data_IF_898364224460
#
_entry.id   IF_898364224460
#
_cell.length_a   1.000
_cell.length_b   1.000
_cell.length_c   1.000
_cell.angle_alpha   90.00
_cell.angle_beta   90.00
_cell.angle_gamma   90.00
#
_symmetry.space_group_name_H-M   'P 1'
#
loop_
_entity.id
_entity.type
_entity.pdbx_description
1 polymer ?
#
# COMPACT_ATOMS: atom_id res chain seq x y z
N UNK A 1 -8.12 19.71 -2.03
CA UNK A 1 -7.20 20.21 -3.03
C UNK A 1 -8.39 19.19 -4.45
N UNK A 2 -7.46 19.36 -5.73
CA UNK A 2 -7.72 17.67 -6.56
C UNK A 2 -7.00 17.00 -5.58
N UNK A 3 -6.99 15.78 -6.36
CA UNK A 3 -6.15 14.64 -6.10
C UNK A 3 -5.09 14.73 -6.91
N UNK A 4 -3.73 14.41 -6.31
CA UNK A 4 -2.23 14.42 -6.74
C UNK A 4 -1.84 12.86 -6.55
N UNK A 5 -1.18 12.46 -8.13
CA UNK A 5 -0.18 11.29 -7.54
C UNK A 5 0.94 11.68 -6.87
N UNK A 6 1.49 10.98 -5.76
CA UNK A 6 2.31 11.27 -4.72
C UNK A 6 3.61 10.41 -5.03
N UNK A 7 3.28 8.89 -5.44
CA UNK A 7 4.25 7.93 -5.62
C UNK A 7 4.09 6.95 -6.51
N UNK A 8 4.27 6.12 -7.33
CA UNK A 8 3.68 4.87 -8.01
C UNK A 8 4.69 4.12 -8.27
N UNK A 9 5.20 2.70 -7.87
CA UNK A 9 5.83 1.79 -8.78
C UNK A 9 4.45 1.47 -9.75
N UNK A 10 5.02 0.91 -10.79
CA UNK A 10 3.97 0.44 -12.85
C UNK A 10 4.74 -0.31 -13.11
N UNK A 11 3.83 -1.18 -13.19
CA UNK A 11 4.05 -2.56 -14.44
C UNK A 11 4.96 -3.26 -13.91
N UNK A 12 5.54 -3.37 -12.70
CA UNK A 12 7.10 -4.28 -11.98
C UNK A 12 6.40 -5.66 -11.48
N UNK A 13 7.55 -6.64 -12.14
CA UNK A 13 7.11 -8.14 -11.54
C UNK A 13 7.82 -8.13 -9.95
N UNK A 14 7.41 -8.37 -9.03
CA UNK A 14 7.50 -7.83 -7.49
C UNK A 14 7.82 -9.43 -7.53
N UNK A 15 9.48 -9.62 -6.83
CA UNK A 15 10.14 -11.15 -6.25
C UNK A 15 10.67 -11.03 -5.04
N UNK A 16 10.80 -9.35 -4.56
CA UNK A 16 11.20 -9.35 -3.73
C UNK A 16 10.92 -8.22 -2.67
N UNK A 17 11.42 -8.27 -1.21
CA UNK A 17 11.18 -6.84 -0.03
C UNK A 17 11.15 -5.63 -0.89
N UNK A 18 10.90 -5.01 -0.87
CA UNK A 18 11.55 -3.33 -1.19
C UNK A 18 10.52 -1.86 -0.75
N UNK A 19 11.23 -1.02 -1.25
CA UNK A 19 10.89 0.31 -0.24
C UNK A 19 10.34 1.35 -1.52
N UNK A 20 9.96 2.37 -1.36
CA UNK A 20 9.40 3.67 -2.10
C UNK A 20 10.41 4.64 -2.23
N UNK A 21 11.17 4.27 -1.15
CA UNK A 21 11.63 5.85 -0.45
C UNK A 21 10.83 6.86 0.13
N UNK A 22 11.46 7.45 0.57
CA UNK A 22 10.86 9.18 1.46
C UNK A 22 9.89 9.19 0.20
N UNK A 23 8.37 10.04 1.04
CA UNK A 23 7.78 10.70 -0.07
C UNK A 23 7.23 11.92 1.14
N UNK A 24 6.81 12.90 0.41
CA UNK A 24 6.63 14.09 1.24
C UNK A 24 5.11 14.49 1.03
N UNK A 25 4.13 14.10 1.95
CA UNK A 25 2.74 14.24 1.83
C UNK A 25 2.18 15.24 2.62
N UNK A 26 3.34 16.48 2.87
CA UNK A 26 2.63 17.70 3.45
C UNK A 26 1.48 18.71 2.63
N UNK A 27 1.41 18.50 1.89
CA UNK A 27 0.73 19.46 1.06
C UNK A 27 -0.71 18.76 0.60
N UNK A 28 -1.25 17.42 1.26
CA UNK A 28 -2.23 16.88 2.01
C UNK A 28 -3.36 16.88 2.91
N UNK A 29 -4.25 16.49 2.55
CA UNK A 29 -5.37 16.57 3.87
C UNK A 29 -5.34 15.23 4.13
N UNK A 30 -5.05 14.29 3.13
CA UNK A 30 -5.95 12.75 2.96
C UNK A 30 -4.89 12.17 1.94
N UNK A 31 -4.53 10.87 2.51
CA UNK A 31 -3.43 9.90 1.42
C UNK A 31 -4.60 8.45 1.11
N UNK A 32 -4.72 7.80 -0.44
CA UNK A 32 -4.88 6.91 -0.57
C UNK A 32 -3.83 5.94 -1.13
N UNK A 33 -3.60 4.94 -0.91
CA UNK A 33 -2.62 3.79 -1.45
C UNK A 33 -3.42 2.61 -1.83
N UNK A 34 -3.44 2.29 -2.92
CA UNK A 34 -3.83 1.38 -3.90
C UNK A 34 -3.06 0.69 -4.55
N UNK A 35 -3.58 -1.19 -4.70
CA UNK A 35 -2.53 -1.96 -4.90
C UNK A 35 -3.33 -2.77 -5.99
N UNK A 36 -2.61 -3.28 -7.03
CA UNK A 36 -3.16 -3.64 -8.06
C UNK A 36 -1.98 -4.99 -8.56
N UNK A 37 -2.17 -6.33 -8.95
CA UNK A 37 -1.59 -7.16 -9.13
C UNK A 37 -1.79 -7.65 -10.20
N UNK A 38 -1.42 -7.33 -12.00
CA UNK A 38 -2.59 -7.92 -12.63
C UNK A 38 -2.36 -9.59 -13.00
N UNK A 39 -0.65 -10.79 -12.90
CA UNK A 39 -0.66 -11.60 -12.94
C UNK A 39 0.12 -12.02 -11.55
N UNK A 40 -0.99 -12.08 -10.69
CA UNK A 40 -0.40 -12.57 -9.38
C UNK A 40 0.03 -14.45 -8.98
N UNK A 41 0.04 -14.81 -8.29
CA UNK A 41 0.46 -16.17 -8.03
C UNK A 41 -1.18 -17.02 -7.57
N UNK A 42 -1.35 -18.37 -8.05
CA UNK A 42 -2.80 -18.98 -8.24
C UNK A 42 -3.76 -18.74 -7.10
N UNK A 43 -2.68 -18.22 -5.37
CA UNK A 43 -3.22 -18.33 -4.51
C UNK A 43 -2.78 -17.43 -3.81
N UNK A 44 -3.55 -16.17 -2.56
CA UNK A 44 -3.03 -15.82 -1.92
C UNK A 44 -3.47 -15.48 -0.93
N UNK A 45 -2.53 -14.80 -0.03
CA UNK A 45 -3.43 -14.17 1.67
C UNK A 45 -3.14 -15.74 2.70
N UNK A 46 -4.34 -16.01 3.14
CA UNK A 46 -3.89 -17.38 4.15
C UNK A 46 -3.55 -18.74 3.59
N UNK A 47 -4.16 -18.76 2.09
CA UNK A 47 -4.07 -20.42 1.74
C UNK A 47 -2.53 -19.96 0.87
N UNK A 48 -1.57 -18.93 0.39
CA UNK A 48 -1.08 -18.90 -0.49
C UNK A 48 0.03 -17.89 -0.47
N UNK A 49 0.52 -17.32 -1.40
CA UNK A 49 1.50 -16.02 -1.56
C UNK A 49 1.01 -15.22 -0.95
N UNK A 50 1.74 -14.28 -0.04
CA UNK A 50 1.78 -13.13 0.80
C UNK A 50 2.86 -12.37 0.64
N UNK A 51 1.31 -11.02 -0.23
CA UNK A 51 2.13 -9.80 -0.36
C UNK A 51 1.66 -8.85 0.49
N UNK A 52 2.64 -7.98 1.74
CA UNK A 52 2.51 -7.19 2.46
C UNK A 52 2.80 -5.74 1.95
N UNK A 53 1.46 -5.50 1.92
CA UNK A 53 1.83 -3.54 1.42
C UNK A 53 1.51 -2.60 2.64
N UNK A 54 2.59 -1.81 3.00
CA UNK A 54 1.97 -0.65 4.64
C UNK A 54 2.76 0.52 3.98
N UNK A 55 1.78 1.62 4.12
CA UNK A 55 2.13 2.71 4.43
C UNK A 55 2.66 3.18 5.53
N UNK A 56 3.58 3.41 5.90
CA UNK A 56 4.57 3.92 6.89
C UNK A 56 4.88 5.69 7.06
N UNK A 57 4.66 5.77 8.11
CA UNK A 57 5.34 7.40 8.14
C UNK A 57 6.21 7.60 9.35
N UNK A 58 7.14 8.29 9.06
CA UNK A 58 7.75 9.23 10.19
C UNK A 58 7.60 10.01 11.05
N UNK A 59 7.89 9.07 12.43
CA UNK A 59 7.60 10.32 14.07
C UNK A 59 9.01 11.14 13.90
N UNK A 60 8.42 12.17 14.78
CA UNK A 60 9.76 13.18 15.13
C UNK A 60 10.86 12.58 15.51
N UNK A 61 10.85 11.17 15.77
CA UNK A 61 12.11 10.85 16.07
C UNK A 61 12.85 9.62 15.54
N UNK A 62 12.13 9.98 14.04
CA UNK A 62 12.66 9.38 13.01
C UNK A 62 12.55 7.83 13.00
N UNK A 63 11.52 7.67 13.64
CA UNK A 63 11.27 6.07 13.48
C UNK A 63 9.82 5.95 12.70
N UNK A 64 10.19 4.58 12.01
CA UNK A 64 8.63 4.79 10.76
C UNK A 64 7.46 3.92 11.59
N UNK A 65 6.43 4.62 11.38
CA UNK A 65 5.45 3.75 12.20
C UNK A 65 4.07 3.09 11.14
N UNK A 66 4.25 2.38 10.97
CA UNK A 66 3.07 1.52 9.46
C UNK A 66 1.81 2.13 10.56
N UNK A 67 0.83 2.99 9.39
CA UNK A 67 -0.35 3.43 9.91
C UNK A 67 -1.68 3.07 8.47
N UNK A 68 -1.13 2.12 7.76
CA UNK A 68 -1.99 1.40 6.78
C UNK A 68 -1.28 -0.07 6.36
N UNK A 69 -2.35 -0.63 6.32
CA UNK A 69 -1.69 -2.40 6.14
C UNK A 69 -2.88 -2.86 4.90
N UNK A 70 -1.81 -3.06 3.83
CA UNK A 70 -2.72 -3.49 2.44
C UNK A 70 -2.72 -5.10 2.39
N UNK A 71 -3.08 -6.08 2.26
CA UNK A 71 -2.75 -7.53 1.84
C UNK A 71 -3.69 -7.99 0.36
N UNK A 72 -3.34 -7.50 -0.80
CA UNK A 72 -4.13 -7.73 -1.84
C UNK A 72 -4.83 -9.34 -2.38
N UNK A 73 -6.20 -9.19 -1.89
CA UNK A 73 -6.83 -10.87 -2.27
C UNK A 73 -7.19 -10.79 -3.96
N UNK A 74 -7.26 -12.33 -4.61
CA UNK A 74 -8.13 -11.97 -5.87
C UNK A 74 -9.22 -11.77 -5.66
N UNK A 75 -9.41 -11.08 -6.90
CA UNK A 75 -10.80 -10.57 -7.43
C UNK A 75 -11.44 -12.07 -8.46
N UNK A 76 -12.92 -11.35 -8.30
CA UNK A 76 -13.44 -12.56 -9.50
C UNK A 76 -12.58 -12.70 -10.69
N UNK A 77 -11.68 -12.18 -11.35
CA UNK A 77 -11.20 -12.17 -12.42
C UNK A 77 -9.67 -12.80 -12.27
N UNK A 78 -9.32 -12.98 -11.27
CA UNK A 78 -8.19 -13.78 -10.62
C UNK A 78 -6.91 -12.59 -10.33
N UNK A 79 -7.32 -10.88 -10.22
CA UNK A 79 -6.22 -10.72 -10.24
C UNK A 79 -6.27 -10.25 -8.85
N UNK A 80 -4.70 -9.53 -7.93
CA UNK A 80 -5.00 -9.43 -7.15
C UNK A 80 -4.91 -7.99 -6.73
N UNK A 81 -6.03 -7.17 -5.79
CA UNK A 81 -6.68 -5.54 -5.11
C UNK A 81 -6.57 -5.77 -3.78
N UNK A 82 -5.76 -4.60 -3.48
CA UNK A 82 -6.38 -3.94 -2.09
C UNK A 82 -6.02 -2.22 -2.28
N UNK A 83 -6.57 -1.94 -1.83
CA UNK A 83 -7.19 0.27 -1.49
C UNK A 83 -6.87 0.47 0.01
N UNK A 84 -6.51 1.31 0.51
CA UNK A 84 -7.10 2.05 1.66
C UNK A 84 -6.73 3.49 1.55
N UNK A 85 -7.01 3.74 2.74
CA UNK A 85 -6.74 5.62 2.88
C UNK A 85 -6.46 6.13 4.44
N UNK A 86 -5.88 7.11 4.81
CA UNK A 86 -5.61 7.13 6.04
C UNK A 86 -6.36 9.41 5.70
N UNK A 87 -7.08 9.40 6.63
CA UNK A 87 -7.90 11.23 6.59
C UNK A 87 -9.29 10.96 7.22
N UNK A 88 -9.74 11.99 6.46
CA UNK A 88 -11.41 12.20 7.61
C UNK A 88 -12.42 11.70 6.90
N UNK A 89 -12.19 10.72 5.79
CA UNK A 89 -12.75 9.64 5.37
C UNK A 89 -12.88 8.81 4.37
N UNK A 90 -12.56 7.63 4.75
CA UNK A 90 -13.25 6.68 3.02
C UNK A 90 -13.91 5.18 4.34
N UNK A 91 -14.65 4.50 4.09
CA UNK A 91 -14.98 3.03 4.53
C UNK A 91 -13.90 2.18 4.04
N UNK A 92 -12.89 1.60 4.97
CA UNK A 92 -12.21 0.26 4.55
C UNK A 92 -12.55 -0.87 3.74
N UNK A 93 -12.74 -0.91 2.69
CA UNK A 93 -13.94 -2.12 2.07
C UNK A 93 -13.01 -2.98 1.44
N UNK A 94 -12.10 -3.86 2.21
CA UNK A 94 -11.74 -5.36 1.78
C UNK A 94 -10.72 -5.88 2.67
N UNK A 95 -10.89 -6.00 3.77
CA UNK A 95 -9.71 -6.90 4.63
C UNK A 95 -8.75 -6.08 5.29
N UNK A 96 -8.68 -4.73 5.32
CA UNK A 96 -7.68 -3.96 5.74
C UNK A 96 -8.07 -3.35 6.70
N UNK A 97 -6.69 -3.77 8.01
CA UNK A 97 -6.50 -2.78 9.20
C UNK A 97 -6.12 -1.46 8.82
N UNK A 98 -7.61 -0.56 9.15
CA UNK A 98 -6.94 0.90 8.78
C UNK A 98 -7.11 1.44 10.32
N UNK A 99 -6.05 2.09 10.72
CA UNK A 99 -6.18 3.41 12.16
C UNK A 99 -6.53 4.33 11.71
N UNK A 100 -7.74 4.59 12.75
CA UNK A 100 -8.63 6.07 12.36
C UNK A 100 -8.24 6.47 13.05
N UNK A 101 -6.71 6.70 13.28
CA UNK A 101 -6.36 7.78 14.76
C UNK A 101 -6.13 9.26 13.65
N UNK A 102 -7.08 10.36 14.23
CA UNK A 102 -6.71 11.71 13.46
C UNK A 102 -5.44 11.88 13.72
N UNK A 103 -4.65 11.86 12.81
CA UNK A 103 -3.14 12.24 12.73
C UNK A 103 -2.80 13.03 11.77
N UNK A 104 -2.43 14.74 12.22
CA UNK A 104 -1.74 15.34 11.40
C UNK A 104 -0.73 14.49 10.77
N UNK A 105 -0.56 14.59 9.32
CA UNK A 105 0.31 13.92 8.73
C UNK A 105 1.75 14.40 8.90
N UNK A 106 2.65 13.04 8.86
CA UNK A 106 4.09 13.57 9.22
C UNK A 106 4.45 13.89 7.91
N UNK A 107 6.15 15.28 8.48
CA UNK A 107 6.53 15.36 6.91
C UNK A 107 6.76 14.40 6.07
N UNK A 108 7.10 13.16 6.52
CA UNK A 108 7.25 12.31 5.49
C UNK A 108 6.71 10.79 5.84
N UNK A 109 6.31 10.08 4.36
CA UNK A 109 5.66 9.17 4.46
C UNK A 109 6.40 7.99 3.82
N UNK A 110 6.30 6.53 3.37
CA UNK A 110 7.25 5.96 2.64
C UNK A 110 5.96 4.65 2.20
N UNK A 111 6.31 3.79 1.23
CA UNK A 111 5.24 2.38 1.13
C UNK A 111 6.74 1.42 0.97
N UNK A 112 6.31 0.45 1.81
CA UNK A 112 7.01 -0.51 1.73
C UNK A 112 6.04 -1.78 1.53
N UNK A 113 6.96 -2.89 1.20
CA UNK A 113 6.28 -4.31 0.55
C UNK A 113 7.01 -5.37 0.99
N UNK A 114 6.44 -6.18 1.56
CA UNK A 114 7.35 -7.96 1.71
C UNK A 114 6.35 -8.99 1.32
N UNK A 115 7.39 -9.96 0.13
CA UNK A 115 7.01 -10.87 -0.34
C UNK A 115 7.44 -11.97 0.30
N UNK A 116 6.31 -12.98 0.95
CA UNK A 116 6.15 -14.23 1.66
C UNK A 116 6.26 -15.25 1.06
N UNK A 117 6.84 -16.41 0.89
CA UNK A 117 6.79 -17.55 0.21
C UNK A 117 7.92 -17.26 -1.07
N UNK A 118 8.84 -18.22 -1.11
CA UNK A 118 9.71 -18.18 -2.09
C UNK A 118 9.65 -19.44 -3.07
N UNK A 119 9.67 -19.40 -4.52
CA UNK A 119 9.63 -18.40 -5.10
C UNK A 119 8.72 -17.51 -5.72
N UNK A 120 8.21 -16.61 -5.38
CA UNK A 120 6.31 -16.42 -5.91
C UNK A 120 7.17 -15.11 -6.44
N UNK A 121 6.21 -14.87 -7.73
CA UNK A 121 6.48 -13.93 -8.55
C UNK A 121 4.87 -12.85 -8.53
N UNK A 122 4.62 -11.82 -8.00
CA UNK A 122 3.25 -10.56 -8.36
C UNK A 122 3.94 -10.02 -9.34
N UNK A 123 2.97 -10.30 -10.53
CA UNK A 123 3.65 -10.03 -11.85
C UNK A 123 2.67 -8.77 -12.27
N UNK A 124 3.21 -8.00 -12.74
CA UNK A 124 2.68 -6.58 -13.73
C UNK A 124 2.22 -6.05 -12.38
N UNK A 125 2.74 -5.88 -11.36
CA UNK A 125 1.98 -4.94 -10.07
C UNK A 125 2.31 -3.79 -10.05
N UNK A 126 1.60 -2.88 -9.56
CA UNK A 126 1.30 -1.56 -9.80
C UNK A 126 0.87 -1.23 -8.38
N UNK A 127 1.77 -0.18 -7.56
CA UNK A 127 1.36 0.28 -6.02
C UNK A 127 1.08 2.03 -6.75
N UNK A 128 0.32 2.36 -5.82
CA UNK A 128 0.06 3.86 -6.53
C UNK A 128 -0.32 4.79 -4.59
N UNK A 129 0.41 5.82 -4.71
CA UNK A 129 -0.38 6.72 -3.34
C UNK A 129 -0.45 8.03 -4.21
N UNK A 130 -2.02 8.38 -3.58
CA UNK A 130 -2.52 9.79 -3.98
C UNK A 130 -2.75 10.26 -2.83
N UNK A 131 -3.01 11.64 -2.85
CA UNK A 131 -2.87 12.63 -1.90
C UNK A 131 -4.17 13.64 -2.22
N UNK A 132 -4.64 14.16 -1.56
CA UNK A 132 -5.92 15.41 -1.82
C UNK A 132 -6.16 16.81 -0.76
#
# INVERSE_FOLDING_TARGET
MPPQLLWTLKNTDVTTDGSSGPIDPTQVDSLWLAVTVVRPPGKMGQHGAWFDIRLEVQDAGGVWIPVLYLLPGLDADGRGLAYGSIGPSLPASNNNRVSTVPMVLPAQARITWSVKTTPTIFGDTTITLYGR
#
